data_IF_368379473653
#
_entry.id   IF_368379473653
#
_cell.length_a   1.000
_cell.length_b   1.000
_cell.length_c   1.000
_cell.angle_alpha   90.00
_cell.angle_beta   90.00
_cell.angle_gamma   90.00
#
_symmetry.space_group_name_H-M   'P 1'
#
loop_
_entity.id
_entity.type
_entity.pdbx_description
1 polymer ?
#
# COMPACT_ATOMS: atom_id res chain seq x y z
N UNK A 1 9.92 -14.14 -16.48
CA UNK A 1 9.88 -15.08 -15.73
C UNK A 1 9.40 -13.97 -14.28
N UNK A 2 8.46 -14.84 -13.52
CA UNK A 2 8.36 -14.24 -11.72
C UNK A 2 9.20 -13.97 -10.97
N UNK A 3 10.20 -14.71 -11.20
CA UNK A 3 11.48 -14.36 -10.40
C UNK A 3 12.30 -13.32 -9.86
N UNK A 4 12.18 -12.47 -11.47
CA UNK A 4 12.44 -11.07 -11.35
C UNK A 4 12.40 -10.05 -10.28
N UNK A 5 10.89 -10.54 -10.37
CA UNK A 5 9.95 -9.36 -9.17
C UNK A 5 9.84 -10.11 -8.30
N UNK A 6 10.37 -11.53 -7.85
CA UNK A 6 10.41 -11.98 -6.66
C UNK A 6 11.61 -11.86 -5.86
N UNK A 7 12.35 -11.69 -6.72
CA UNK A 7 14.10 -11.43 -6.06
C UNK A 7 14.10 -9.67 -6.29
N UNK A 8 13.08 -9.20 -6.28
CA UNK A 8 13.10 -7.50 -6.31
C UNK A 8 12.46 -7.74 -5.03
N UNK A 9 11.25 -8.18 -4.85
CA UNK A 9 10.30 -8.05 -3.17
C UNK A 9 11.64 -8.53 -2.30
N UNK A 10 12.34 -9.77 -2.20
CA UNK A 10 13.23 -10.11 -1.33
C UNK A 10 14.76 -8.95 -1.21
N UNK A 11 15.31 -8.59 -2.41
CA UNK A 11 16.21 -7.62 -1.86
C UNK A 11 15.75 -6.22 -1.02
N UNK A 12 14.28 -5.64 -1.27
CA UNK A 12 14.07 -4.38 -0.45
C UNK A 12 13.64 -4.83 0.65
N UNK A 13 13.61 -6.28 1.44
CA UNK A 13 13.71 -6.43 2.55
C UNK A 13 14.92 -6.93 3.63
N UNK A 14 15.64 -7.08 2.98
CA UNK A 14 17.34 -7.57 3.50
C UNK A 14 17.53 -6.13 4.41
N UNK A 15 18.60 -7.05 5.31
CA UNK A 15 18.98 -6.14 5.85
C UNK A 15 20.36 -5.18 5.78
N UNK A 16 20.30 -3.98 6.42
CA UNK A 16 21.52 -3.22 5.53
C UNK A 16 22.81 -3.96 5.72
N UNK A 17 23.17 -5.15 6.53
CA UNK A 17 24.07 -5.42 6.63
C UNK A 17 24.55 -6.68 5.64
N UNK A 18 23.60 -7.32 5.12
CA UNK A 18 23.80 -8.38 4.24
C UNK A 18 24.66 -8.02 3.04
N UNK A 19 26.12 -8.74 3.00
CA UNK A 19 26.98 -8.97 2.27
C UNK A 19 26.31 -8.85 0.37
N UNK A 20 25.02 -9.28 0.52
CA UNK A 20 24.48 -9.53 -0.98
C UNK A 20 23.62 -8.34 -1.69
N UNK A 21 23.77 -7.36 -0.85
CA UNK A 21 22.91 -6.12 -1.12
C UNK A 21 23.95 -5.01 -1.87
N UNK A 22 23.96 -3.90 -3.16
CA UNK A 22 24.52 -3.59 -3.81
C UNK A 22 24.69 -2.55 -2.64
N UNK A 23 25.81 -1.40 -2.58
CA UNK A 23 25.69 -0.72 -1.77
C UNK A 23 24.66 0.58 -1.83
N UNK A 24 24.21 1.19 -2.75
CA UNK A 24 22.73 1.45 -2.97
C UNK A 24 21.64 1.13 -2.05
N UNK A 25 21.63 -0.04 -2.24
CA UNK A 25 20.35 -0.94 -1.48
C UNK A 25 21.08 -0.78 -0.05
N UNK A 26 22.08 -1.39 0.50
CA UNK A 26 22.28 -1.18 1.64
C UNK A 26 22.53 0.16 2.28
N UNK A 27 22.98 1.51 1.48
CA UNK A 27 22.49 3.09 1.99
C UNK A 27 20.81 3.01 2.30
N UNK A 28 20.34 2.72 1.64
CA UNK A 28 18.56 2.69 1.95
C UNK A 28 17.76 1.71 2.76
N UNK A 29 18.42 0.24 3.17
CA UNK A 29 17.92 -0.54 4.03
C UNK A 29 18.54 0.30 5.39
N UNK A 30 19.97 0.80 5.96
CA UNK A 30 20.94 0.96 6.59
C UNK A 30 19.39 2.81 7.21
N UNK A 31 19.48 3.62 6.44
CA UNK A 31 18.52 4.80 6.68
C UNK A 31 16.63 4.04 7.30
N UNK A 32 16.03 3.16 6.32
CA UNK A 32 14.99 2.56 6.85
C UNK A 32 15.45 2.00 8.50
N UNK A 33 16.22 1.10 8.60
CA UNK A 33 16.72 1.09 10.26
C UNK A 33 16.82 1.99 11.20
N UNK A 34 17.45 2.94 10.90
CA UNK A 34 17.90 3.82 11.93
C UNK A 34 16.82 4.76 11.67
N UNK A 35 15.48 4.86 10.77
CA UNK A 35 14.63 5.31 11.07
C UNK A 35 13.39 4.77 11.83
N UNK A 36 13.31 3.48 11.99
CA UNK A 36 12.27 2.44 12.45
C UNK A 36 12.56 2.22 13.72
N UNK A 37 14.38 1.99 14.69
CA UNK A 37 15.21 2.15 15.26
C UNK A 37 14.21 3.52 16.01
N UNK A 38 14.61 4.81 15.12
CA UNK A 38 14.35 6.02 16.49
C UNK A 38 12.78 6.31 16.66
N UNK A 39 12.03 5.84 15.52
CA UNK A 39 10.36 5.87 16.07
C UNK A 39 10.29 4.62 16.96
N UNK A 40 10.84 3.41 17.38
CA UNK A 40 10.60 2.82 18.24
C UNK A 40 10.55 2.75 19.37
N UNK A 41 12.07 3.53 19.71
CA UNK A 41 12.98 4.11 20.55
C UNK A 41 12.08 5.46 21.60
N UNK A 42 11.17 6.52 20.83
CA UNK A 42 10.65 7.51 21.19
C UNK A 42 9.75 7.15 21.52
N UNK A 43 8.41 5.90 20.85
CA UNK A 43 7.62 4.97 21.48
C UNK A 43 7.73 4.40 22.90
N UNK A 44 8.62 3.90 23.08
CA UNK A 44 9.61 3.05 24.71
C UNK A 44 9.60 4.73 25.63
N UNK A 45 9.90 5.67 25.47
CA UNK A 45 10.50 6.63 26.17
C UNK A 45 9.13 7.16 26.97
N UNK A 46 7.90 7.30 26.02
CA UNK A 46 6.83 7.96 26.79
C UNK A 46 6.43 7.14 28.15
N UNK A 47 5.73 8.24 29.12
CA UNK A 47 5.49 8.15 30.18
C UNK A 47 3.92 7.63 30.15
N UNK A 48 3.82 6.74 31.24
CA UNK A 48 2.49 5.72 30.99
C UNK A 48 2.36 4.67 30.64
N UNK A 49 2.88 3.55 29.72
CA UNK A 49 3.43 2.66 29.44
C UNK A 49 2.89 2.65 27.88
N UNK A 50 2.68 1.24 27.43
CA UNK A 50 2.34 1.22 25.64
C UNK A 50 1.62 2.37 25.35
N UNK A 51 2.03 3.09 24.54
CA UNK A 51 1.63 4.39 23.92
C UNK A 51 0.15 3.97 23.18
N UNK A 52 -0.75 4.65 23.08
CA UNK A 52 -2.45 4.27 21.95
C UNK A 52 -2.00 4.93 20.79
N UNK A 53 -0.97 5.50 20.50
CA UNK A 53 -1.05 6.11 19.51
C UNK A 53 0.45 7.15 19.38
N UNK A 54 1.28 7.15 18.05
CA UNK A 54 2.36 7.28 18.11
C UNK A 54 2.33 8.21 16.60
N UNK A 55 3.05 9.81 16.79
CA UNK A 55 2.81 10.46 16.11
C UNK A 55 4.21 10.52 15.56
N UNK A 56 4.59 10.64 14.26
CA UNK A 56 6.25 10.92 13.64
C UNK A 56 6.29 12.12 13.03
N UNK A 57 7.61 12.63 14.04
CA UNK A 57 7.69 14.06 14.37
C UNK A 57 7.84 14.59 12.66
N UNK A 58 7.69 15.80 12.27
CA UNK A 58 8.24 16.41 11.02
C UNK A 58 8.64 16.93 10.35
N UNK A 59 9.77 17.25 11.16
CA UNK A 59 10.95 17.60 11.19
C UNK A 59 12.09 16.00 10.55
N UNK A 60 11.36 15.21 11.49
CA UNK A 60 12.52 13.74 11.21
C UNK A 60 12.34 13.07 9.90
N UNK A 61 10.69 13.34 9.54
CA UNK A 61 10.05 12.76 8.12
C UNK A 61 10.34 13.81 7.04
N UNK A 62 11.17 15.07 7.35
CA UNK A 62 11.09 16.09 6.06
C UNK A 62 12.71 16.07 6.10
N UNK A 63 13.59 15.65 6.87
CA UNK A 63 15.34 15.20 7.09
C UNK A 63 15.13 14.03 6.49
N UNK A 64 14.39 13.14 6.28
CA UNK A 64 14.75 12.19 4.69
C UNK A 64 15.03 12.51 3.81
N UNK A 65 14.37 13.30 3.51
CA UNK A 65 14.43 13.46 2.08
C UNK A 65 15.46 13.86 1.43
N UNK A 66 16.69 14.90 2.14
CA UNK A 66 17.87 14.63 1.59
C UNK A 66 18.86 13.89 2.06
N UNK A 67 18.70 12.66 2.55
CA UNK A 67 19.16 11.43 3.01
C UNK A 67 18.85 10.44 2.27
N UNK A 68 17.96 10.26 1.26
CA UNK A 68 17.48 9.05 0.70
C UNK A 68 18.58 9.00 -0.69
N UNK A 69 18.72 8.10 -1.27
CA UNK A 69 19.72 8.10 -2.32
C UNK A 69 19.29 8.88 -3.55
N UNK A 70 20.07 9.33 -4.35
CA UNK A 70 19.60 10.31 -5.22
C UNK A 70 18.70 9.75 -6.56
N UNK A 71 18.74 8.03 -6.55
CA UNK A 71 18.16 7.17 -7.66
C UNK A 71 16.62 7.12 -7.17
N UNK A 72 16.28 7.34 -5.74
CA UNK A 72 14.99 6.98 -5.33
C UNK A 72 13.98 8.24 -5.69
N UNK A 73 14.62 9.81 -5.61
CA UNK A 73 14.11 10.43 -6.03
C UNK A 73 14.13 11.12 -7.98
N UNK A 74 15.00 10.62 -9.02
CA UNK A 74 15.57 10.36 -9.78
C UNK A 74 14.42 10.56 -10.85
N UNK A 75 13.27 10.11 -10.61
CA UNK A 75 11.66 10.06 -11.43
C UNK A 75 10.68 11.08 -10.79
N UNK A 76 10.07 11.37 -11.41
CA UNK A 76 8.49 11.76 -10.46
C UNK A 76 8.17 10.78 -9.76
N UNK A 77 6.97 10.78 -9.31
CA UNK A 77 6.59 9.96 -8.29
C UNK A 77 4.85 10.48 -8.29
N UNK A 78 3.77 9.64 -8.33
CA UNK A 78 2.83 10.25 -8.30
C UNK A 78 1.60 8.78 -7.16
N UNK A 79 1.23 8.90 -6.91
CA UNK A 79 0.16 8.16 -5.65
C UNK A 79 -1.18 8.60 -5.88
N UNK A 80 -1.80 7.14 -5.65
CA UNK A 80 -3.24 7.24 -5.47
C UNK A 80 -3.72 7.29 -4.37
N UNK A 81 -3.97 8.05 -3.58
CA UNK A 81 -4.14 7.55 -1.96
C UNK A 81 -5.97 7.34 -1.31
N UNK A 82 -6.30 6.10 -1.08
CA UNK A 82 -7.49 6.29 -0.26
C UNK A 82 -7.36 6.47 0.71
N UNK A 83 -8.40 7.28 0.88
CA UNK A 83 -8.43 7.91 2.76
C UNK A 83 -10.19 8.06 3.25
N UNK A 84 -10.56 8.07 4.00
CA UNK A 84 -11.49 7.84 5.02
C UNK A 84 -11.25 9.33 5.79
N UNK A 85 -12.23 10.25 5.85
CA UNK A 85 -12.20 11.40 7.10
C UNK A 85 -12.70 10.78 8.07
N UNK A 86 -11.91 11.01 9.38
CA UNK A 86 -12.40 10.54 10.37
C UNK A 86 -13.26 11.72 11.09
N UNK A 87 -14.46 11.36 11.72
CA UNK A 87 -15.16 12.24 12.66
C UNK A 87 -15.76 12.27 14.10
N UNK A 88 -15.48 12.81 15.09
CA UNK A 88 -15.27 14.74 15.18
C UNK A 88 -13.29 14.25 14.83
N UNK A 89 -13.01 15.57 14.38
CA UNK A 89 -11.62 15.69 14.83
C UNK A 89 -11.13 16.13 13.73
N UNK A 90 -11.61 15.47 11.95
CA UNK A 90 -10.95 15.41 10.61
C UNK A 90 -9.69 14.81 10.37
N UNK A 91 -9.68 13.78 11.29
CA UNK A 91 -8.22 13.24 10.72
C UNK A 91 -8.49 11.92 9.68
N UNK A 92 -7.50 11.85 8.43
CA UNK A 92 -7.33 11.24 7.23
C UNK A 92 -7.17 10.26 7.66
N UNK A 93 -7.73 8.80 7.51
CA UNK A 93 -7.54 7.52 7.33
C UNK A 93 -7.04 7.06 6.39
N UNK A 94 -5.53 7.04 6.23
CA UNK A 94 -4.91 5.93 5.07
C UNK A 94 -5.54 4.34 4.99
N UNK A 95 -6.45 4.54 4.28
CA UNK A 95 -6.61 2.93 3.75
C UNK A 95 -5.45 1.86 2.83
N UNK A 96 -6.11 2.92 1.83
CA UNK A 96 -4.40 2.48 0.94
C UNK A 96 -3.85 3.36 -0.27
N UNK A 97 -2.48 3.00 0.08
CA UNK A 97 -1.71 3.92 -1.15
C UNK A 97 -1.31 3.24 -2.53
N UNK A 98 -1.51 3.47 -3.60
CA UNK A 98 -1.33 2.58 -5.05
C UNK A 98 -0.28 3.19 -5.80
N UNK A 99 -0.15 3.30 -6.82
CA UNK A 99 0.69 4.15 -7.98
C UNK A 99 -0.35 4.91 -8.68
N UNK A 100 0.23 6.20 -8.43
CA UNK A 100 -0.92 7.09 -8.92
C UNK A 100 -0.56 7.30 -10.70
N UNK A 101 -0.87 8.58 -11.06
CA UNK A 101 -0.73 8.92 -12.39
C UNK A 101 -2.32 8.72 -13.38
N UNK A 102 -3.46 9.02 -12.29
CA UNK A 102 -4.89 9.07 -12.58
C UNK A 102 -5.40 7.63 -12.50
N UNK A 103 -4.69 6.89 -11.99
CA UNK A 103 -5.26 5.27 -11.82
C UNK A 103 -6.16 5.38 -10.82
N UNK A 104 -6.83 4.36 -10.84
CA UNK A 104 -7.87 4.12 -10.01
C UNK A 104 -9.01 5.36 -9.92
N UNK A 105 -8.62 6.56 -10.72
CA UNK A 105 -9.68 7.67 -10.90
C UNK A 105 -10.44 7.86 -12.44
N UNK A 106 -9.23 7.66 -13.12
CA UNK A 106 -9.45 7.59 -14.74
C UNK A 106 -10.92 6.82 -15.43
N UNK A 107 -11.16 5.65 -15.15
CA UNK A 107 -12.04 5.08 -15.19
C UNK A 107 -13.59 6.24 -14.95
N UNK A 108 -13.76 6.93 -13.96
CA UNK A 108 -15.02 7.61 -13.86
C UNK A 108 -14.71 8.86 -14.66
N UNK A 109 -13.74 9.23 -15.40
CA UNK A 109 -13.86 10.43 -15.85
C UNK A 109 -14.36 10.87 -17.07
N UNK A 110 -15.44 9.50 -17.53
CA UNK A 110 -16.64 9.95 -18.68
C UNK A 110 -17.58 10.13 -18.02
N UNK A 111 -17.73 10.07 -16.69
CA UNK A 111 -18.78 10.43 -15.65
C UNK A 111 -18.44 11.64 -14.89
N UNK A 112 -17.99 12.41 -15.17
CA UNK A 112 -17.45 13.88 -14.39
C UNK A 112 -17.98 14.98 -15.56
N UNK A 113 -17.37 16.16 -15.02
CA UNK A 113 -18.46 17.31 -15.77
C UNK A 113 -16.90 17.12 -17.25
N UNK A 114 -18.05 17.58 -18.50
CA UNK A 114 -16.95 18.14 -19.32
C UNK A 114 -15.57 18.57 -19.30
N UNK A 115 -14.67 18.03 -19.53
CA UNK A 115 -13.25 18.71 -19.14
C UNK A 115 -12.29 18.18 -17.83
N UNK A 116 -12.75 17.30 -16.98
CA UNK A 116 -12.44 16.31 -16.25
C UNK A 116 -10.97 15.51 -16.62
N UNK A 117 -11.00 15.08 -18.13
CA UNK A 117 -10.12 13.99 -18.41
C UNK A 117 -8.99 15.22 -18.85
N UNK A 118 -9.18 16.04 -19.24
CA UNK A 118 -8.30 16.93 -19.84
C UNK A 118 -7.33 17.51 -19.02
N UNK A 119 -8.02 17.88 -17.81
CA UNK A 119 -7.11 18.45 -16.67
C UNK A 119 -6.33 17.43 -15.96
N UNK A 120 -6.71 16.34 -15.85
CA UNK A 120 -6.09 15.26 -15.90
C UNK A 120 -5.12 15.36 -16.68
N UNK A 121 -5.23 14.98 -17.43
CA UNK A 121 -3.94 14.85 -18.92
C UNK A 121 -3.26 15.88 -18.82
N UNK A 122 -3.56 17.41 -18.01
CA UNK A 122 -2.55 18.39 -18.23
C UNK A 122 -1.76 18.44 -16.64
N UNK A 123 -2.31 17.85 -15.42
CA UNK A 123 -1.36 17.23 -14.21
C UNK A 123 -0.41 16.19 -14.56
N UNK A 124 -1.16 14.92 -15.43
CA UNK A 124 -0.02 14.10 -15.74
C UNK A 124 1.45 14.73 -16.47
N UNK A 125 0.80 15.29 -17.85
CA UNK A 125 1.90 15.97 -18.43
C UNK A 125 2.93 16.88 -17.54
N UNK A 126 2.22 17.91 -16.70
CA UNK A 126 3.20 18.62 -15.81
C UNK A 126 3.70 17.81 -14.34
N UNK A 127 3.51 16.82 -13.86
CA UNK A 127 4.22 15.96 -12.89
C UNK A 127 4.97 15.24 -13.98
N UNK A 128 4.92 14.86 -15.38
CA UNK A 128 6.44 13.89 -15.91
C UNK A 128 7.44 15.22 -16.00
N UNK A 129 6.88 16.42 -16.67
CA UNK A 129 8.34 17.38 -16.78
C UNK A 129 7.79 17.84 -18.04
N UNK A 130 8.40 18.89 -18.19
CA UNK A 130 8.50 19.96 -19.56
C UNK A 130 9.24 18.62 -20.53
N UNK A 131 8.66 18.57 -21.84
CA UNK A 131 9.46 17.99 -22.45
C UNK A 131 9.48 16.02 -22.65
N UNK A 132 8.60 15.79 -21.41
CA UNK A 132 8.79 14.53 -21.71
C UNK A 132 8.12 13.54 -22.37
N UNK A 133 7.70 12.74 -23.00
CA UNK A 133 7.49 12.04 -24.09
C UNK A 133 6.32 10.80 -22.99
N UNK A 134 5.34 10.58 -23.06
CA UNK A 134 4.81 9.45 -22.92
C UNK A 134 3.41 9.16 -23.29
N UNK A 135 3.60 7.48 -23.02
CA UNK A 135 2.66 6.55 -23.89
C UNK A 135 1.34 5.86 -22.69
N UNK A 136 0.85 5.49 -23.03
CA UNK A 136 -0.13 4.60 -21.89
C UNK A 136 -0.24 3.37 -22.75
N UNK A 137 0.09 2.06 -21.87
CA UNK A 137 -0.41 0.78 -21.89
C UNK A 137 -1.64 0.70 -21.21
N UNK A 138 -2.97 0.00 -22.19
CA UNK A 138 -4.20 -0.32 -21.88
C UNK A 138 -4.83 -1.45 -21.85
N UNK A 139 -4.14 -2.21 -21.51
CA UNK A 139 -4.92 -3.83 -21.52
C UNK A 139 -6.00 -4.16 -20.71
N UNK A 140 -7.17 -4.13 -21.55
CA UNK A 140 -8.41 -4.38 -20.94
C UNK A 140 -8.51 -5.90 -19.96
N UNK A 141 -7.50 -6.88 -19.95
CA UNK A 141 -7.73 -8.05 -20.09
C UNK A 141 -9.16 -8.70 -19.19
N UNK A 142 -10.06 -8.71 -19.95
CA UNK A 142 -11.45 -8.64 -19.33
C UNK A 142 -11.96 -8.35 -17.99
N UNK A 143 -11.17 -7.29 -17.76
CA UNK A 143 -11.79 -6.56 -16.43
C UNK A 143 -12.58 -5.38 -16.94
N UNK A 144 -13.67 -5.26 -16.49
CA UNK A 144 -14.03 -3.67 -17.03
C UNK A 144 -14.00 -2.38 -16.21
N UNK A 145 -13.07 -2.58 -15.05
CA UNK A 145 -12.69 -1.94 -14.05
C UNK A 145 -10.86 -1.14 -14.76
N UNK A 146 -10.68 -1.99 -15.85
CA UNK A 146 -9.91 -1.31 -16.87
C UNK A 146 -9.87 -0.13 -18.09
N UNK A 147 -11.32 -0.18 -17.86
CA UNK A 147 -11.07 0.74 -19.16
C UNK A 147 -11.28 1.61 -18.74
N UNK A 148 -10.80 2.95 -19.56
CA UNK A 148 -10.54 4.31 -19.20
C UNK A 148 -10.20 5.15 -20.41
N UNK A 149 -10.46 6.36 -19.90
CA UNK A 149 -10.00 7.42 -21.41
C UNK A 149 -8.21 7.59 -21.66
N UNK A 150 -8.31 7.76 -22.75
CA UNK A 150 -6.35 8.08 -22.87
C UNK A 150 -6.52 9.62 -22.47
N UNK A 151 -5.15 9.53 -21.72
CA UNK A 151 -4.93 10.37 -20.42
C UNK A 151 -3.62 11.27 -21.37
N UNK A 152 -2.69 10.65 -22.16
CA UNK A 152 -1.54 11.20 -22.56
C UNK A 152 -1.44 10.60 -24.32
N UNK A 153 -0.99 11.21 -24.80
CA UNK A 153 -0.88 11.34 -26.50
C UNK A 153 -0.47 9.79 -27.43
N UNK A 154 0.23 9.32 -26.87
CA UNK A 154 0.15 8.18 -27.03
C UNK A 154 0.03 6.80 -26.64
N UNK A 155 -0.77 5.71 -27.05
CA UNK A 155 -0.83 4.61 -26.82
C UNK A 155 0.01 3.53 -27.31
N UNK A 156 0.49 2.33 -26.54
CA UNK A 156 1.03 1.02 -26.65
C UNK A 156 -0.14 0.12 -26.77
N UNK A 157 -0.48 -0.81 -28.04
CA UNK A 157 -1.59 -1.66 -28.02
C UNK A 157 -1.05 -2.26 -29.33
N UNK A 158 -2.31 -3.46 -29.52
CA UNK A 158 -1.84 -4.85 -30.47
C UNK A 158 -2.26 -4.01 -31.75
N UNK A 159 -3.17 -3.10 -31.79
CA UNK A 159 -4.17 -2.90 -32.86
C UNK A 159 -2.83 -1.37 -33.44
N UNK A 160 -2.57 -1.18 -34.50
CA UNK A 160 -2.03 -0.29 -35.36
C UNK A 160 -2.26 0.75 -35.48
N UNK A 161 -4.09 0.12 -36.23
CA UNK A 161 -5.06 1.41 -36.87
C UNK A 161 -5.36 2.42 -35.38
N UNK A 162 -5.63 2.05 -33.94
CA UNK A 162 -5.82 2.90 -32.46
C UNK A 162 -4.54 3.16 -32.06
N UNK A 163 -3.62 2.42 -32.24
CA UNK A 163 -2.63 2.53 -31.13
C UNK A 163 -1.07 3.46 -31.85
N UNK A 164 -0.31 4.03 -30.96
CA UNK A 164 1.02 4.77 -31.54
C UNK A 164 1.63 3.82 -32.45
N UNK A 165 1.91 2.77 -31.25
CA UNK A 165 3.01 1.86 -30.75
C UNK A 165 2.17 0.43 -30.51
N UNK A 166 3.08 -0.23 -31.40
CA UNK A 166 2.76 -1.84 -31.16
C UNK A 166 3.54 -2.10 -29.59
N UNK A 167 3.56 -3.01 -29.38
CA UNK A 167 4.57 -3.56 -28.04
C UNK A 167 5.94 -3.94 -28.65
N UNK A 168 6.05 -4.55 -30.22
CA UNK A 168 7.15 -4.34 -30.60
C UNK A 168 7.73 -3.05 -31.11
N UNK A 169 7.59 -2.04 -30.99
CA UNK A 169 8.02 -0.80 -31.27
C UNK A 169 8.92 0.16 -30.10
N UNK A 170 8.69 -0.71 -28.58
CA UNK A 170 8.91 -0.57 -27.98
C UNK A 170 10.52 -1.10 -27.65
N UNK A 171 11.40 -0.25 -27.04
CA UNK A 171 12.57 -0.83 -26.35
C UNK A 171 13.03 -0.71 -25.02
N UNK A 172 13.15 -1.80 -24.18
CA UNK A 172 13.71 -1.80 -23.23
C UNK A 172 15.62 -1.30 -22.98
N UNK A 173 16.08 -0.21 -22.20
CA UNK A 173 17.30 0.19 -22.77
C UNK A 173 18.06 0.63 -21.23
N UNK A 174 19.02 0.61 -21.12
CA UNK A 174 19.95 1.26 -19.91
C UNK A 174 20.36 2.69 -20.34
N UNK A 175 19.90 3.66 -19.56
CA UNK A 175 20.38 5.24 -19.11
C UNK A 175 21.47 4.70 -18.40
N UNK A 176 23.07 4.90 -18.92
CA UNK A 176 24.14 5.06 -18.26
C UNK A 176 24.29 6.34 -17.79
N UNK A 177 23.85 7.08 -18.30
CA UNK A 177 23.81 8.62 -17.21
C UNK A 177 23.20 8.57 -16.20
N UNK A 178 22.31 7.85 -16.17
CA UNK A 178 21.01 7.94 -15.10
C UNK A 178 21.02 6.77 -14.18
N UNK A 179 22.17 5.47 -14.95
CA UNK A 179 22.00 4.46 -14.02
C UNK A 179 20.85 3.93 -14.05
N UNK A 180 19.74 3.77 -15.03
CA UNK A 180 18.48 3.46 -15.16
C UNK A 180 18.15 2.26 -15.96
N UNK A 181 17.09 1.78 -16.14
CA UNK A 181 16.52 1.22 -16.83
C UNK A 181 15.20 1.21 -17.95
N UNK A 182 15.14 2.45 -18.93
CA UNK A 182 14.05 2.76 -19.17
C UNK A 182 13.58 2.09 -20.82
N UNK A 183 12.45 2.74 -21.01
CA UNK A 183 11.93 2.43 -22.54
C UNK A 183 12.01 3.66 -23.15
N UNK A 184 12.14 3.23 -24.50
CA UNK A 184 11.95 4.08 -25.65
C UNK A 184 11.42 3.38 -26.66
N UNK A 185 10.81 4.50 -27.59
CA UNK A 185 10.50 4.20 -28.84
C UNK A 185 10.63 5.19 -30.06
N UNK A 186 10.82 4.22 -31.17
CA UNK A 186 11.69 5.41 -32.37
C UNK A 186 13.30 6.24 -31.81
N UNK A 187 13.49 5.48 -30.96
CA UNK A 187 15.08 5.74 -30.71
C UNK A 187 14.82 7.05 -29.36
N UNK A 188 14.02 7.25 -29.12
CA UNK A 188 13.48 8.45 -27.80
C UNK A 188 13.05 8.01 -26.58
N UNK A 189 13.83 8.47 -25.49
CA UNK A 189 13.03 7.81 -24.43
C UNK A 189 11.51 8.52 -24.19
N UNK A 190 11.14 7.23 -23.50
CA UNK A 190 9.16 6.82 -23.41
C UNK A 190 8.99 6.58 -21.94
N UNK A 191 8.12 7.69 -21.55
CA UNK A 191 7.52 7.20 -20.24
C UNK A 191 6.48 5.93 -20.39
N UNK A 192 6.03 5.45 -19.98
CA UNK A 192 5.00 4.31 -19.97
C UNK A 192 4.40 4.18 -18.71
N UNK A 193 2.79 4.85 -18.83
CA UNK A 193 2.34 4.76 -17.80
C UNK A 193 1.25 3.34 -17.78
N UNK A 194 0.68 2.89 -16.62
CA UNK A 194 -0.69 1.68 -16.77
C UNK A 194 -1.32 2.53 -15.81
N UNK A 195 -2.63 2.84 -16.14
CA UNK A 195 -3.31 3.67 -15.44
C UNK A 195 -4.46 2.52 -15.15
N UNK A 196 -4.55 0.92 -15.15
CA UNK A 196 -5.34 0.54 -15.01
C UNK A 196 -5.59 -0.40 -13.67
N UNK A 197 -6.70 -1.04 -13.36
CA UNK A 197 -7.11 -1.16 -11.88
C UNK A 197 -6.81 -2.48 -12.14
N UNK A 198 -6.44 -3.47 -12.56
CA UNK A 198 -6.15 -4.76 -12.71
C UNK A 198 -4.67 -4.83 -11.83
N UNK A 199 -4.60 -5.87 -11.05
CA UNK A 199 -3.32 -5.94 -10.29
C UNK A 199 -2.47 -6.20 -11.51
N UNK A 200 -1.07 -5.64 -11.59
CA UNK A 200 0.49 -6.01 -12.76
C UNK A 200 0.47 -7.35 -12.89
N UNK A 201 0.19 -8.11 -11.46
CA UNK A 201 0.57 -9.62 -11.47
C UNK A 201 -0.72 -10.65 -12.02
N UNK A 202 -1.57 -9.82 -12.18
CA UNK A 202 -2.96 -11.12 -13.06
C UNK A 202 -2.70 -10.37 -14.51
N UNK A 203 -1.71 -9.54 -15.00
CA UNK A 203 -1.83 -9.18 -16.55
C UNK A 203 -0.79 -10.39 -17.14
N UNK A 204 -0.63 -10.62 -18.54
CA UNK A 204 0.11 -11.26 -19.29
C UNK A 204 1.62 -10.98 -18.64
N UNK A 205 2.43 -11.47 -18.90
CA UNK A 205 3.98 -11.59 -18.45
C UNK A 205 4.72 -10.33 -19.08
N UNK A 206 4.75 -11.01 -20.53
CA UNK A 206 5.11 -9.99 -21.21
C UNK A 206 5.04 -8.43 -21.49
N UNK A 207 3.94 -7.93 -20.66
CA UNK A 207 3.48 -6.70 -20.07
C UNK A 207 4.44 -5.89 -19.21
N UNK A 208 5.39 -6.74 -18.58
CA UNK A 208 6.00 -6.63 -17.35
C UNK A 208 6.58 -5.09 -17.29
N UNK A 209 7.41 -5.24 -18.01
CA UNK A 209 8.26 -3.40 -18.64
C UNK A 209 7.55 -2.92 -18.72
N UNK A 210 6.38 -2.67 -19.13
CA UNK A 210 5.61 -1.52 -19.70
C UNK A 210 4.94 -1.21 -18.06
N UNK A 211 4.60 -2.34 -17.33
CA UNK A 211 3.93 -2.35 -16.04
C UNK A 211 4.88 -1.36 -14.70
N UNK A 212 6.10 -1.45 -15.32
CA UNK A 212 7.51 -1.15 -14.20
C UNK A 212 7.74 -0.08 -14.64
N UNK A 213 7.85 0.51 -15.44
CA UNK A 213 8.39 1.78 -16.07
C UNK A 213 8.08 3.35 -15.01
N UNK A 214 7.08 3.41 -14.19
CA UNK A 214 6.85 4.31 -13.23
C UNK A 214 6.40 3.48 -11.95
N UNK A 215 7.22 2.79 -11.31
CA UNK A 215 6.99 2.01 -10.21
C UNK A 215 6.72 2.75 -8.78
N UNK A 216 5.57 2.92 -8.27
CA UNK A 216 5.01 3.33 -7.23
C UNK A 216 5.31 2.60 -6.14
N UNK A 217 5.48 1.51 -5.57
CA UNK A 217 6.01 0.79 -5.43
C UNK A 217 4.35 0.12 -4.71
N UNK A 218 4.44 -0.56 -3.52
CA UNK A 218 3.69 -0.47 -2.59
C UNK A 218 3.89 -0.18 -1.16
N UNK A 219 3.21 0.85 -0.55
CA UNK A 219 3.76 1.10 0.53
C UNK A 219 3.27 0.48 1.64
N UNK A 220 3.93 0.55 2.88
CA UNK A 220 3.25 -0.09 3.97
C UNK A 220 4.54 0.44 5.40
N UNK A 221 3.40 1.37 6.17
CA UNK A 221 3.75 1.82 7.23
C UNK A 221 4.15 0.98 8.52
N UNK A 222 3.37 -0.29 8.27
CA UNK A 222 3.17 -1.31 9.63
C UNK A 222 4.56 -1.59 10.47
N UNK A 223 5.84 -1.59 9.70
CA UNK A 223 7.04 -1.94 10.27
C UNK A 223 7.63 -0.92 11.40
N UNK A 224 6.63 0.51 10.96
CA UNK A 224 7.23 1.36 11.84
C UNK A 224 6.69 1.32 13.24
N UNK A 225 5.92 0.43 13.55
CA UNK A 225 5.16 -0.07 14.28
C UNK A 225 5.83 -1.05 15.77
N UNK A 226 5.80 -0.56 16.84
CA UNK A 226 6.11 -1.31 17.88
C UNK A 226 5.36 -2.12 18.07
N UNK A 227 5.19 -3.58 18.56
CA UNK A 227 4.90 -4.46 19.23
C UNK A 227 4.44 -4.54 20.70
N UNK A 228 3.17 -4.45 21.10
CA UNK A 228 3.17 -4.93 22.52
C UNK A 228 2.54 -6.00 22.63
N UNK A 229 2.77 -7.09 24.19
CA UNK A 229 1.69 -7.90 24.26
C UNK A 229 0.84 -7.75 25.46
N UNK A 230 -0.11 -8.20 25.87
CA UNK A 230 -1.09 -8.56 26.46
C UNK A 230 -1.39 -9.61 26.72
N UNK A 231 -1.63 -10.54 28.45
CA UNK A 231 -2.06 -11.37 28.69
C UNK A 231 -3.21 -11.49 28.87
N UNK A 232 -3.98 -12.88 27.82
CA UNK A 232 -5.47 -13.09 28.05
C UNK A 232 -5.75 -14.12 28.73
N UNK A 233 -6.91 -14.82 28.47
CA UNK A 233 -7.13 -15.88 28.60
C UNK A 233 -7.51 -16.28 27.20
N UNK A 234 -6.29 -17.98 27.46
CA UNK A 234 -6.41 -18.74 25.90
C UNK A 234 -5.17 -17.99 25.00
N UNK A 235 -4.34 -16.96 25.83
CA UNK A 235 -2.51 -17.09 25.06
C UNK A 235 -2.56 -15.24 25.57
N UNK A 236 -1.23 -14.94 24.67
CA UNK A 236 -0.79 -13.35 24.22
C UNK A 236 -1.48 -13.25 23.15
N UNK A 237 -2.21 -11.61 23.37
CA UNK A 237 -3.06 -10.51 22.65
C UNK A 237 -1.40 -10.14 22.28
N UNK A 238 -1.22 -9.72 20.66
CA UNK A 238 -0.51 -8.69 20.09
C UNK A 238 -1.29 -7.09 20.17
N UNK A 239 -0.72 -5.72 20.64
CA UNK A 239 -1.05 -4.62 19.72
C UNK A 239 -0.11 -3.93 19.00
N UNK A 240 -0.67 -3.33 18.16
CA UNK A 240 -0.01 -2.32 17.99
C UNK A 240 -0.85 -0.52 18.10
N UNK A 241 -0.19 0.43 18.16
CA UNK A 241 -0.43 1.49 18.44
C UNK A 241 -1.13 2.13 17.01
N UNK A 242 -1.61 3.04 17.54
CA UNK A 242 -2.07 4.36 15.82
C UNK A 242 -0.71 5.17 15.38
N UNK A 243 -0.78 4.79 14.42
CA UNK A 243 0.74 5.58 13.80
C UNK A 243 -0.19 6.89 12.95
N UNK A 244 0.47 8.24 13.15
CA UNK A 244 0.09 9.34 12.88
C UNK A 244 1.49 10.56 12.68
N UNK A 245 0.53 10.86 11.03
CA UNK A 245 1.60 12.07 10.95
C UNK A 245 0.83 13.21 10.36
N UNK A 246 0.79 14.23 11.17
CA UNK A 246 -0.13 15.49 10.87
C UNK A 246 -1.33 15.02 11.47
N UNK A 247 -2.28 15.28 10.68
CA UNK A 247 -3.46 14.99 10.35
C UNK A 247 -3.72 13.72 9.74
N UNK A 248 -2.62 12.69 9.23
CA UNK A 248 -2.95 11.59 8.29
C UNK A 248 -2.93 10.20 9.14
N UNK A 249 -3.25 9.45 9.58
CA UNK A 249 -3.72 8.36 9.93
C UNK A 249 -3.25 7.30 9.35
N UNK A 250 -1.64 6.97 8.88
CA UNK A 250 -0.91 6.32 8.39
C UNK A 250 -1.26 4.43 8.89
N UNK A 251 -1.59 4.45 10.21
CA UNK A 251 -1.82 2.90 10.62
C UNK A 251 -2.86 3.00 11.38
N UNK A 252 -3.97 1.98 11.49
CA UNK A 252 -4.96 2.18 12.71
C UNK A 252 -3.98 1.36 13.58
N UNK A 253 -4.64 1.62 15.07
CA UNK A 253 -4.34 0.84 16.42
C UNK A 253 -5.24 -0.86 15.87
N UNK A 254 -4.17 -1.77 16.12
CA UNK A 254 -4.61 -2.96 16.04
C UNK A 254 -4.09 -4.31 17.26
N UNK A 255 -5.16 -5.22 17.20
CA UNK A 255 -5.30 -6.44 18.11
C UNK A 255 -5.11 -7.42 17.04
N UNK A 256 -3.98 -7.95 17.71
CA UNK A 256 -3.97 -9.75 16.85
C UNK A 256 -4.41 -11.05 18.09
N UNK A 257 -5.80 -11.55 17.87
CA UNK A 257 -6.17 -12.60 18.82
C UNK A 257 -5.87 -13.92 18.62
N UNK A 258 -4.77 -14.66 18.90
CA UNK A 258 -4.67 -15.93 18.70
C UNK A 258 -5.65 -16.80 18.84
N UNK A 259 -5.40 -17.73 18.48
CA UNK A 259 -7.11 -18.82 18.23
C UNK A 259 -7.38 -19.02 19.67
N UNK A 260 -6.69 -19.80 20.45
CA UNK A 260 -6.82 -19.89 21.86
C UNK A 260 -7.58 -18.30 22.33
N UNK A 261 -7.38 -17.63 22.24
CA UNK A 261 -7.74 -16.15 23.06
C UNK A 261 -9.02 -16.17 22.24
N UNK A 262 -9.01 -16.17 20.93
CA UNK A 262 -10.60 -16.37 20.65
C UNK A 262 -11.41 -16.98 20.88
N UNK A 263 -10.66 -18.73 21.08
CA UNK A 263 -11.88 -19.24 21.91
C UNK A 263 -11.97 -19.15 22.99
N UNK A 264 -11.42 -18.63 23.60
CA UNK A 264 -12.28 -18.11 25.25
C UNK A 264 -12.94 -16.97 25.37
N UNK A 265 -12.86 -15.86 24.84
CA UNK A 265 -13.65 -15.11 24.21
C UNK A 265 -14.81 -15.74 23.79
N UNK A 266 -15.13 -16.47 23.19
CA UNK A 266 -16.40 -16.89 22.04
C UNK A 266 -17.36 -17.99 23.17
N UNK A 267 -16.37 -18.66 23.95
CA UNK A 267 -16.75 -19.66 25.03
C UNK A 267 -17.15 -18.49 26.22
N UNK A 268 -16.60 -17.68 26.93
CA UNK A 268 -17.18 -16.57 27.69
C UNK A 268 -18.66 -15.98 26.68
N UNK A 269 -18.59 -15.12 26.21
CA UNK A 269 -19.55 -14.90 25.19
C UNK A 269 -21.22 -15.82 25.32
N UNK A 270 -20.86 -17.09 24.87
CA UNK A 270 -21.39 -18.19 24.83
C UNK A 270 -21.74 -19.03 26.30
N UNK A 271 -21.53 -18.82 27.53
CA UNK A 271 -21.45 -19.15 28.21
C UNK A 271 -23.28 -19.23 29.07
N UNK A 272 -23.84 -18.18 28.77
CA UNK A 272 -25.54 -18.24 28.91
C UNK A 272 -26.12 -17.54 27.64
N UNK A 273 -26.92 -18.96 26.73
CA UNK A 273 -27.05 -18.91 25.70
C UNK A 273 -28.67 -17.94 25.43
N UNK A 274 -29.25 -17.81 26.88
CA UNK A 274 -30.64 -16.81 26.70
C UNK A 274 -30.39 -15.54 27.30
N UNK A 275 -28.99 -15.11 27.32
CA UNK A 275 -28.43 -13.87 27.94
C UNK A 275 -27.56 -12.95 26.98
N UNK A 276 -28.24 -11.54 27.06
CA UNK A 276 -27.01 -11.10 25.67
C UNK A 276 -25.83 -10.99 26.63
N UNK A 277 -24.47 -11.41 26.09
CA UNK A 277 -23.47 -11.15 26.88
C UNK A 277 -22.67 -10.13 27.09
N UNK A 278 -23.53 -9.17 27.41
CA UNK A 278 -23.29 -7.74 27.62
C UNK A 278 -21.98 -7.66 28.66
N UNK A 279 -21.93 -7.85 29.73
CA UNK A 279 -20.96 -7.97 30.88
C UNK A 279 -19.44 -8.58 30.35
N UNK A 280 -19.71 -10.08 29.54
CA UNK A 280 -18.50 -10.66 28.95
C UNK A 280 -17.40 -10.18 27.83
N UNK A 281 -18.75 -9.50 26.86
CA UNK A 281 -17.75 -8.34 25.94
C UNK A 281 -17.66 -6.87 26.71
N UNK A 282 -17.84 -6.56 27.67
CA UNK A 282 -17.48 -5.41 28.68
C UNK A 282 -16.17 -5.85 29.56
N UNK A 283 -16.36 -7.06 29.81
CA UNK A 283 -14.92 -7.34 30.42
C UNK A 283 -13.73 -7.97 29.65
N UNK A 284 -13.80 -8.22 28.61
CA UNK A 284 -12.98 -8.45 27.52
C UNK A 284 -12.29 -7.49 26.78
N UNK A 285 -13.72 -5.61 26.76
CA UNK A 285 -13.22 -4.78 26.35
C UNK A 285 -12.41 -4.28 27.50
N UNK A 286 -12.26 -4.12 28.66
CA UNK A 286 -11.51 -3.65 29.62
C UNK A 286 -10.45 -4.46 29.56
N UNK A 287 -10.28 -5.93 29.70
CA UNK A 287 -9.24 -6.56 29.75
C UNK A 287 -8.03 -6.14 28.70
N UNK A 288 -8.32 -6.16 27.52
CA UNK A 288 -8.00 -5.65 26.08
C UNK A 288 -7.64 -4.20 25.56
N UNK A 289 -8.18 -3.87 26.94
CA UNK A 289 -8.37 -2.29 26.24
C UNK A 289 -8.90 -2.01 24.77
N UNK A 290 -9.90 -2.65 24.48
CA UNK A 290 -10.81 -2.40 23.08
C UNK A 290 -11.91 -1.57 22.83
N UNK A 291 -11.56 -0.81 22.19
CA UNK A 291 -12.89 0.53 22.23
C UNK A 291 -14.27 -0.47 21.74
N UNK A 292 -15.30 0.59 21.83
CA UNK A 292 -16.73 -0.68 21.77
C UNK A 292 -16.62 -0.85 19.96
N UNK A 293 -16.26 0.32 19.06
CA UNK A 293 -16.54 -0.11 17.97
C UNK A 293 -14.92 -0.45 17.54
N UNK A 294 -15.53 -1.69 16.43
CA UNK A 294 -13.97 -2.03 15.71
C UNK A 294 -14.52 -3.04 14.40
N UNK A 295 -12.67 -2.84 13.82
CA UNK A 295 -13.07 -3.41 12.19
C UNK A 295 -12.79 -4.98 12.45
N UNK A 296 -13.40 -6.36 12.25
CA UNK A 296 -12.57 -7.71 12.14
C UNK A 296 -12.44 -7.73 10.88
N UNK A 297 -11.13 -8.49 10.93
CA UNK A 297 -10.14 -9.07 9.84
C UNK A 297 -9.95 -10.02 9.56
N UNK A 298 -10.05 -10.98 8.92
CA UNK A 298 -9.49 -12.17 8.68
C UNK A 298 -8.07 -12.24 9.23
N UNK A 299 -7.43 -13.30 9.90
CA UNK A 299 -6.03 -13.17 10.16
C UNK A 299 -5.09 -13.41 8.75
N UNK A 300 -4.04 -12.81 8.20
CA UNK A 300 -3.76 -12.78 6.96
C UNK A 300 -2.83 -14.08 6.96
N UNK A 301 -3.00 -15.31 5.40
CA UNK A 301 -2.39 -16.49 6.06
C UNK A 301 -0.94 -15.92 5.36
N UNK A 302 0.14 -16.93 6.21
CA UNK A 302 1.24 -16.51 5.29
C UNK A 302 1.60 -16.91 4.37
N UNK A 303 2.44 -16.05 3.03
CA UNK A 303 2.23 -16.23 1.82
C UNK A 303 3.04 -17.18 1.44
N UNK A 304 2.22 -17.95 0.34
CA UNK A 304 3.01 -19.52 -0.27
C UNK A 304 4.27 -19.07 -1.00
N UNK A 305 4.62 -17.61 -1.55
CA UNK A 305 5.71 -17.37 -2.36
C UNK A 305 5.14 -17.45 -3.45
N UNK A 306 4.08 -17.65 -3.92
CA UNK A 306 3.58 -17.10 -5.18
C UNK A 306 2.39 -16.18 -5.44
N UNK A 307 3.09 -15.19 -5.88
CA UNK A 307 2.82 -13.61 -5.77
C UNK A 307 1.19 -13.89 -6.57
N UNK A 308 0.85 -14.00 -7.61
CA UNK A 308 -0.77 -14.19 -8.21
C UNK A 308 -1.56 -15.26 -7.20
N UNK A 309 -1.20 -16.63 -6.83
CA UNK A 309 -1.81 -17.06 -6.08
C UNK A 309 -2.10 -16.43 -4.99
N UNK A 310 -1.30 -16.12 -4.00
CA UNK A 310 -1.28 -15.64 -3.02
C UNK A 310 -2.41 -14.28 -2.95
N UNK A 311 -2.32 -13.05 -4.00
CA UNK A 311 -3.00 -12.29 -4.50
C UNK A 311 -4.58 -12.86 -4.40
N UNK A 312 -4.66 -13.85 -5.58
CA UNK A 312 -6.14 -14.41 -5.96
C UNK A 312 -6.56 -14.61 -4.22
N UNK A 313 -5.92 -15.66 -3.22
CA UNK A 313 -5.99 -15.93 -1.96
C UNK A 313 -6.79 -15.12 -0.94
N UNK A 314 -5.62 -14.00 -1.18
CA UNK A 314 -5.87 -12.60 -0.50
C UNK A 314 -7.37 -11.68 -0.87
N UNK A 315 -8.08 -12.04 -1.80
CA UNK A 315 -9.25 -11.20 -2.66
C UNK A 315 -10.32 -12.13 -1.91
N UNK A 316 -10.54 -13.31 -2.31
CA UNK A 316 -11.19 -14.33 -1.59
C UNK A 316 -11.39 -14.30 0.22
N UNK A 317 -10.76 -13.75 0.90
CA UNK A 317 -10.21 -13.44 2.13
C UNK A 317 -11.92 -12.75 2.67
N UNK A 318 -12.52 -13.34 3.75
CA UNK A 318 -13.35 -12.07 4.02
C UNK A 318 -13.13 -11.19 4.01
N UNK A 319 -14.20 -10.18 3.83
CA UNK A 319 -13.91 -8.59 4.00
C UNK A 319 -14.20 -8.26 5.37
N UNK A 320 -13.47 -6.93 5.79
CA UNK A 320 -13.43 -6.69 7.24
C UNK A 320 -15.12 -6.18 7.57
N UNK A 321 -15.21 -6.69 8.78
CA UNK A 321 -16.82 -6.50 9.36
C UNK A 321 -16.54 -5.63 10.14
N UNK A 322 -17.59 -4.13 10.51
CA UNK A 322 -17.98 -3.74 11.82
C UNK A 322 -18.38 -4.56 12.32
N UNK A 323 -17.78 -3.98 13.50
CA UNK A 323 -18.08 -4.84 14.91
C UNK A 323 -18.69 -3.55 15.81
N UNK A 324 -19.59 -3.56 16.89
CA UNK A 324 -19.71 -2.53 17.80
C UNK A 324 -20.46 -3.74 19.32
N UNK A 325 -19.46 -3.95 19.99
CA UNK A 325 -19.22 -4.56 20.96
C UNK A 325 -20.23 -4.18 22.16
N UNK A 326 -20.90 -3.04 22.12
CA UNK A 326 -22.50 -2.82 22.22
C UNK A 326 -23.57 -2.76 21.87
N UNK A 327 -23.49 -3.22 20.74
CA UNK A 327 -24.85 -3.62 20.11
C UNK A 327 -25.01 -5.20 20.34
N UNK A 328 -26.32 -5.69 20.69
CA UNK A 328 -26.84 -6.95 21.34
C UNK A 328 -26.93 -8.03 19.84
N UNK A 329 -27.16 -7.06 18.76
CA UNK A 329 -27.14 -7.72 17.37
C UNK A 329 -25.72 -8.52 16.86
N UNK A 330 -24.43 -7.63 17.19
CA UNK A 330 -23.54 -7.78 17.10
C UNK A 330 -23.01 -8.63 17.87
N UNK A 331 -23.37 -9.43 18.91
CA UNK A 331 -22.63 -10.08 19.96
C UNK A 331 -23.15 -11.58 19.61
#
# INVERSE_FOLDING_TARGET
TASAWEEAARLAVRPSGDPGLPRELAQLAALREEFTRRVREAAADSPGGPAEELVLPAEEVRGLTGRLPGWTSARPLSYAWFVQRALPGGLLCVNHVYGGWGRFTSRFLDDLPPGAAAQVSREIRRGLGDGARAAQIRPVGGFNANLHPLLVDEEIGPDRVRSTFAEADVELFHDTARDQLRLRATGEPLDVLYLGFLAPVMLPQRLAPFLCDHPGGVVDFRRLLPRHTLAAPGGEVWRTPRLRHGHAVLARRRWHLPAGVLAAFRADLAADPDVIPAVAAARWRALLHLPEQLFLHAVPEPAAGRPAEDFVRSLGAPKPQALDLGNALHL
#
